data_IF_527946776332
#
_entry.id   IF_527946776332
#
_cell.length_a   1.000
_cell.length_b   1.000
_cell.length_c   1.000
_cell.angle_alpha   90.00
_cell.angle_beta   90.00
_cell.angle_gamma   90.00
#
_symmetry.space_group_name_H-M   'P 1'
#
loop_
_entity.id
_entity.type
_entity.pdbx_description
1 polymer ?
#
# COMPACT_ATOMS: atom_id res chain seq x y z
N UNK A 1 -12.12 -5.04 -19.24
CA UNK A 1 -11.66 -4.65 -17.80
C UNK A 1 -12.16 -6.11 -16.98
N UNK A 2 -13.47 -6.44 -17.10
CA UNK A 2 -13.71 -8.13 -16.58
C UNK A 2 -13.10 -9.11 -17.51
N UNK A 3 -12.60 -9.08 -18.37
CA UNK A 3 -12.30 -10.12 -19.24
C UNK A 3 -10.91 -10.36 -18.80
N UNK A 4 -9.95 -9.13 -18.09
CA UNK A 4 -8.60 -9.75 -17.56
C UNK A 4 -8.12 -10.97 -16.91
N UNK A 5 -7.33 -11.80 -17.13
CA UNK A 5 -6.83 -12.75 -16.27
C UNK A 5 -6.84 -12.70 -14.86
N UNK A 6 -6.98 -13.03 -13.85
CA UNK A 6 -7.29 -12.67 -12.23
C UNK A 6 -8.19 -12.01 -11.68
N UNK A 7 -8.81 -11.19 -12.58
CA UNK A 7 -9.90 -10.34 -12.40
C UNK A 7 -11.08 -11.32 -12.01
N UNK A 8 -11.70 -11.34 -10.72
CA UNK A 8 -13.14 -11.99 -10.17
C UNK A 8 -14.28 -11.23 -11.23
N UNK A 9 -14.75 -11.80 -11.54
CA UNK A 9 -16.82 -10.81 -12.36
C UNK A 9 -17.45 -9.73 -11.18
N UNK A 10 -17.14 -10.87 -10.19
CA UNK A 10 -17.91 -10.02 -8.91
C UNK A 10 -17.62 -8.99 -8.35
N UNK A 11 -16.03 -8.71 -8.30
CA UNK A 11 -15.57 -7.55 -8.19
C UNK A 11 -16.27 -6.39 -9.06
N UNK A 12 -15.62 -6.96 -10.26
CA UNK A 12 -16.06 -6.01 -11.39
C UNK A 12 -17.39 -5.65 -11.33
N UNK A 13 -18.61 -6.53 -11.22
CA UNK A 13 -19.58 -6.17 -11.20
C UNK A 13 -20.42 -5.09 -9.94
N UNK A 14 -19.55 -5.55 -9.17
CA UNK A 14 -19.73 -4.55 -7.59
C UNK A 14 -19.28 -2.89 -7.22
N UNK A 15 -18.02 -2.70 -8.37
CA UNK A 15 -17.61 -1.76 -8.59
C UNK A 15 -18.34 -0.73 -10.04
N UNK A 16 -19.20 -1.75 -10.48
CA UNK A 16 -19.81 -0.97 -11.72
C UNK A 16 -21.14 -1.13 -11.43
N UNK A 17 -21.73 -1.30 -9.87
CA UNK A 17 -22.81 -1.44 -9.30
C UNK A 17 -24.24 -2.13 -9.66
N UNK A 18 -23.76 -2.96 -10.51
CA UNK A 18 -24.68 -4.12 -11.56
C UNK A 18 -24.70 -5.57 -11.11
N UNK A 19 -25.74 -6.31 -11.02
CA UNK A 19 -25.29 -7.27 -10.81
C UNK A 19 -24.52 -8.51 -10.95
N UNK A 20 -23.43 -9.57 -10.54
CA UNK A 20 -22.72 -10.44 -11.78
C UNK A 20 -23.18 -11.45 -12.14
N UNK A 21 -24.46 -11.83 -12.33
CA UNK A 21 -25.00 -12.44 -13.35
C UNK A 21 -25.56 -11.42 -14.66
N UNK A 22 -25.65 -10.05 -14.65
CA UNK A 22 -25.91 -9.21 -15.66
C UNK A 22 -24.64 -9.23 -16.59
N UNK A 23 -23.55 -9.01 -15.90
CA UNK A 23 -22.06 -8.86 -16.20
C UNK A 23 -21.91 -9.98 -16.92
N UNK A 24 -22.19 -11.15 -16.15
CA UNK A 24 -21.75 -12.18 -17.04
C UNK A 24 -22.55 -12.74 -18.02
N UNK A 25 -23.32 -12.46 -18.43
CA UNK A 25 -24.50 -12.56 -19.63
C UNK A 25 -24.00 -11.43 -20.68
N UNK A 26 -23.87 -10.51 -20.47
CA UNK A 26 -23.04 -9.18 -21.20
C UNK A 26 -21.68 -9.79 -22.15
N UNK A 27 -21.19 -10.12 -21.14
CA UNK A 27 -19.88 -11.20 -21.64
C UNK A 27 -20.29 -11.96 -22.66
N UNK A 28 -21.33 -12.84 -22.64
CA UNK A 28 -21.69 -14.48 -23.57
C UNK A 28 -22.28 -13.33 -24.56
N UNK A 29 -23.13 -12.17 -24.70
CA UNK A 29 -23.80 -11.92 -25.44
C UNK A 29 -22.84 -11.14 -26.64
N UNK A 30 -21.74 -10.40 -25.60
CA UNK A 30 -20.91 -9.55 -26.77
C UNK A 30 -19.59 -11.11 -27.51
N UNK A 31 -19.57 -12.34 -27.00
CA UNK A 31 -18.53 -13.45 -27.39
C UNK A 31 -19.71 -13.81 -28.81
N UNK A 32 -21.04 -13.77 -28.42
CA UNK A 32 -21.98 -14.40 -29.42
C UNK A 32 -22.30 -13.26 -30.59
N UNK A 33 -22.35 -12.20 -30.66
CA UNK A 33 -22.13 -11.14 -31.53
C UNK A 33 -23.52 -10.50 -31.52
N UNK A 34 -24.06 -10.95 -30.43
CA UNK A 34 -25.50 -10.20 -30.62
C UNK A 34 -25.73 -8.72 -30.21
N UNK A 35 -24.46 -8.55 -29.31
CA UNK A 35 -24.53 -7.36 -28.84
C UNK A 35 -23.14 -6.39 -29.51
N UNK A 36 -23.15 -5.59 -30.35
CA UNK A 36 -21.89 -5.35 -30.87
C UNK A 36 -21.95 -3.26 -30.52
N UNK A 37 -21.04 -3.61 -29.95
CA UNK A 37 -20.53 -1.85 -29.02
C UNK A 37 -19.16 -2.18 -29.26
N UNK A 38 -18.87 -0.58 -29.93
CA UNK A 38 -17.33 -0.44 -30.00
C UNK A 38 -17.16 -0.16 -28.85
N UNK A 39 -15.84 -0.79 -28.09
CA UNK A 39 -15.28 -0.63 -26.58
C UNK A 39 -15.03 1.27 -27.07
N UNK A 40 -15.44 1.93 -26.04
CA UNK A 40 -14.59 3.17 -25.92
C UNK A 40 -13.69 3.09 -25.39
N UNK A 41 -12.66 4.20 -26.29
CA UNK A 41 -11.06 4.57 -26.44
C UNK A 41 -10.93 4.28 -25.04
N UNK A 42 -9.47 3.46 -25.29
CA UNK A 42 -9.19 3.58 -23.28
C UNK A 42 -7.90 4.97 -23.57
N UNK A 43 -8.64 6.08 -23.13
CA UNK A 43 -7.00 7.10 -23.22
C UNK A 43 -6.25 6.48 -22.55
N UNK A 44 -5.09 6.98 -23.58
CA UNK A 44 -4.14 6.50 -23.14
C UNK A 44 -3.12 6.95 -22.06
N UNK A 45 -3.67 8.22 -21.62
CA UNK A 45 -3.33 9.33 -20.61
C UNK A 45 -3.72 8.46 -19.43
N UNK A 46 -4.90 7.68 -19.15
CA UNK A 46 -5.44 7.50 -17.67
C UNK A 46 -4.40 5.79 -17.51
N UNK A 47 -4.17 5.74 -18.18
CA UNK A 47 -2.98 4.60 -18.09
C UNK A 47 -1.46 4.51 -17.85
N UNK A 48 -1.17 5.89 -18.36
CA UNK A 48 0.08 6.50 -18.11
C UNK A 48 0.02 7.13 -16.52
N UNK A 49 -1.33 7.72 -15.85
CA UNK A 49 -1.87 8.55 -14.76
C UNK A 49 -1.42 6.87 -13.72
N UNK A 50 -2.42 5.57 -14.17
CA UNK A 50 -2.09 4.44 -12.90
C UNK A 50 -0.40 4.33 -13.03
N UNK A 51 0.60 3.91 -14.07
CA UNK A 51 1.18 3.59 -13.75
C UNK A 51 2.66 4.89 -12.86
N UNK A 52 2.29 6.12 -12.90
CA UNK A 52 2.77 6.25 -12.33
C UNK A 52 2.67 6.75 -10.91
N UNK A 53 1.04 6.49 -10.74
CA UNK A 53 0.65 6.20 -9.10
C UNK A 53 1.41 4.81 -8.53
N UNK A 54 1.27 3.84 -9.52
CA UNK A 54 2.24 2.64 -8.98
C UNK A 54 3.80 2.95 -8.79
N UNK A 55 4.07 3.40 -9.58
CA UNK A 55 5.69 3.85 -9.27
C UNK A 55 5.83 4.77 -7.65
N UNK A 56 5.18 5.77 -7.73
CA UNK A 56 4.66 6.23 -5.92
C UNK A 56 4.64 5.67 -5.06
N UNK A 57 3.54 4.34 -5.17
CA UNK A 57 3.39 4.00 -3.84
C UNK A 57 4.63 2.75 -3.65
N UNK A 58 4.97 2.37 -4.98
CA UNK A 58 6.68 1.71 -4.90
C UNK A 58 7.49 2.42 -3.73
N UNK A 59 7.76 3.74 -4.68
CA UNK A 59 9.02 4.50 -4.00
C UNK A 59 8.59 4.91 -1.94
N UNK A 60 7.22 4.81 -1.80
CA UNK A 60 7.03 5.18 -0.84
C UNK A 60 6.88 4.29 0.52
N UNK A 61 7.02 3.26 -0.43
CA UNK A 61 6.93 1.57 0.76
C UNK A 61 7.95 1.50 1.18
N UNK A 62 9.43 1.60 -0.47
CA UNK A 62 10.65 1.57 0.27
C UNK A 62 11.09 2.54 1.09
N UNK A 63 11.11 3.72 0.64
CA UNK A 63 11.34 5.08 1.83
C UNK A 63 10.59 4.72 2.98
N UNK A 64 9.64 4.20 3.55
CA UNK A 64 9.01 3.47 4.83
C UNK A 64 10.15 1.98 5.65
N UNK A 65 10.04 1.93 4.65
CA UNK A 65 11.00 0.14 5.21
C UNK A 65 12.93 0.89 5.54
N UNK A 66 13.59 2.15 4.96
CA UNK A 66 14.89 2.48 4.79
C UNK A 66 14.70 3.48 6.25
N UNK A 67 13.36 4.07 6.73
CA UNK A 67 13.22 4.60 7.26
C UNK A 67 12.89 4.17 8.93
N UNK A 68 12.55 2.70 8.94
CA UNK A 68 12.35 1.94 10.09
C UNK A 68 13.74 1.58 10.38
N UNK A 69 14.29 1.18 9.26
CA UNK A 69 15.28 0.27 9.55
C UNK A 69 16.32 1.58 10.29
N UNK A 70 16.47 3.00 9.67
CA UNK A 70 17.47 3.91 9.80
C UNK A 70 17.09 4.23 12.06
N UNK A 71 15.17 4.54 12.25
CA UNK A 71 15.08 4.20 13.01
C UNK A 71 15.39 3.47 14.30
N UNK A 72 15.47 2.31 14.02
CA UNK A 72 16.13 0.90 14.92
C UNK A 72 17.67 0.78 14.95
N UNK A 73 18.24 1.47 13.79
CA UNK A 73 19.63 1.55 14.57
C UNK A 73 19.67 2.81 15.42
N UNK A 74 19.45 3.99 15.11
CA UNK A 74 19.64 5.08 16.24
C UNK A 74 19.19 5.17 17.45
N UNK A 75 17.77 3.91 17.93
CA UNK A 75 17.69 3.63 18.82
C UNK A 75 18.85 2.30 19.35
N UNK A 76 19.12 1.25 18.73
CA UNK A 76 20.38 0.11 19.03
C UNK A 76 21.22 1.54 19.43
N UNK A 77 21.42 1.79 18.94
CA UNK A 77 22.99 2.68 18.83
C UNK A 77 22.73 3.63 20.62
N UNK A 78 21.77 4.43 20.57
CA UNK A 78 21.03 5.07 21.86
C UNK A 78 21.78 4.07 23.08
N UNK A 79 20.95 2.83 22.79
CA UNK A 79 20.96 2.03 23.75
C UNK A 79 22.06 1.63 24.44
N UNK A 80 22.93 0.92 23.72
CA UNK A 80 24.48 1.02 23.55
C UNK A 80 25.17 1.91 24.60
N UNK A 81 24.61 3.27 23.81
CA UNK A 81 25.35 4.47 24.66
C UNK A 81 24.72 4.55 25.87
N UNK A 82 23.95 4.41 26.32
CA UNK A 82 23.30 4.61 27.70
C UNK A 82 24.08 2.88 28.34
N UNK A 83 23.95 2.25 28.16
CA UNK A 83 24.63 1.40 29.10
C UNK A 83 26.27 1.28 28.84
N UNK A 84 26.74 1.75 28.17
CA UNK A 84 28.77 2.42 28.13
C UNK A 84 28.80 3.57 28.78
N UNK A 85 27.53 3.89 29.25
CA UNK A 85 28.00 4.77 30.35
C UNK A 85 28.20 4.51 31.73
N UNK A 86 28.99 4.66 32.34
CA UNK A 86 28.93 4.38 33.99
C UNK A 86 27.81 4.93 34.66
N UNK A 87 26.84 4.14 34.98
CA UNK A 87 25.98 4.47 36.33
C UNK A 87 26.88 5.19 37.29
N UNK A 88 26.64 6.47 37.49
CA UNK A 88 27.01 7.34 37.88
C UNK A 88 25.81 7.27 39.02
N UNK A 89 25.83 6.78 40.31
CA UNK A 89 25.18 6.53 41.05
C UNK A 89 25.50 7.81 41.68
N UNK A 90 24.70 8.87 42.10
CA UNK A 90 24.79 9.99 42.47
C UNK A 90 24.95 9.77 44.14
N UNK A 91 25.88 9.69 44.85
CA UNK A 91 25.61 9.14 46.52
C UNK A 91 25.95 10.54 46.93
N UNK A 92 24.41 11.05 46.95
CA UNK A 92 24.28 11.82 47.79
C UNK A 92 24.29 11.80 49.42
N UNK A 93 25.32 12.17 49.93
CA UNK A 93 25.12 12.06 51.31
C UNK A 93 23.65 12.46 51.77
N UNK A 94 22.83 11.71 52.87
CA UNK A 94 21.66 12.40 53.66
C UNK A 94 21.92 13.01 54.68
N UNK A 95 21.89 14.53 53.88
CA UNK A 95 22.14 15.45 55.35
C UNK A 95 20.92 15.44 56.29
N UNK A 96 21.82 15.02 57.68
CA UNK A 96 20.57 14.81 58.61
C UNK A 96 20.26 16.53 59.17
N UNK A 97 19.30 16.43 58.82
CA UNK A 97 18.50 18.08 59.66
C UNK A 97 18.51 17.68 61.32
N UNK A 98 18.94 18.42 62.40
CA UNK A 98 18.82 18.29 63.72
C UNK A 98 17.70 19.36 64.10
#
# INVERSE_FOLDING_TARGET
MSSQPGVLVKDVAESLCIHSFTLSKWRKQVRDRELIGKPAPIEQSAVTELRRQREVEQQYKRLQQEHDLLKKTIRFASDRKQNSLPSAKQTGKPTRSR
#
